data_IF_838018237417
#
_entry.id   IF_838018237417
#
_cell.length_a   1.000
_cell.length_b   1.000
_cell.length_c   1.000
_cell.angle_alpha   90.00
_cell.angle_beta   90.00
_cell.angle_gamma   90.00
#
_symmetry.space_group_name_H-M   'P 1'
#
loop_
_entity.id
_entity.type
_entity.pdbx_description
1 polymer ?
#
# COMPACT_ATOMS: atom_id res chain seq x y z
N UNK A 1 -14.19 6.69 -1.08
CA UNK A 1 -14.89 5.81 -1.29
C UNK A 1 -14.72 4.93 -0.02
N UNK A 2 -15.68 5.11 1.13
CA UNK A 2 -15.55 4.36 2.71
C UNK A 2 -16.48 3.32 2.39
N UNK A 3 -15.92 2.38 1.58
CA UNK A 3 -16.91 1.29 1.49
C UNK A 3 -15.64 -0.14 0.65
N UNK A 4 -15.41 -0.69 1.96
CA UNK A 4 -15.35 -2.39 1.93
C UNK A 4 -14.25 -3.22 0.88
N UNK A 5 -13.44 -2.18 0.05
CA UNK A 5 -12.51 -3.31 -0.81
C UNK A 5 -11.62 -2.37 -1.18
N UNK A 6 -11.73 -0.87 -0.62
CA UNK A 6 -10.63 0.08 -1.66
C UNK A 6 -9.26 0.45 -0.49
N UNK A 7 -8.22 0.10 -0.65
CA UNK A 7 -7.24 0.05 0.19
C UNK A 7 -7.27 2.05 0.63
N UNK A 8 -6.41 2.83 1.24
CA UNK A 8 -6.08 4.11 1.25
C UNK A 8 -5.74 4.57 -0.15
N UNK A 9 -6.43 4.97 -0.57
CA UNK A 9 -6.09 5.97 -1.92
C UNK A 9 -5.91 7.68 -1.65
N UNK A 10 -4.94 7.50 -2.74
CA UNK A 10 -4.06 9.09 -2.44
C UNK A 10 -5.72 10.39 -2.05
N UNK A 11 -6.07 10.69 -2.73
CA UNK A 11 -6.91 11.51 -1.98
C UNK A 11 -7.93 10.84 -0.90
N UNK A 12 -8.13 9.87 -0.76
CA UNK A 12 -8.40 9.53 0.74
C UNK A 12 -7.01 10.08 2.00
N UNK A 13 -5.94 9.94 1.45
CA UNK A 13 -5.17 10.05 2.16
C UNK A 13 -5.32 11.82 2.46
N UNK A 14 -5.04 12.17 1.23
CA UNK A 14 -5.04 13.72 1.10
C UNK A 14 -6.40 14.13 2.67
N UNK A 15 -7.41 13.32 3.01
CA UNK A 15 -9.22 13.60 3.72
C UNK A 15 -8.40 13.04 5.26
N UNK A 16 -7.56 12.26 5.35
CA UNK A 16 -7.44 11.67 6.62
C UNK A 16 -6.38 12.89 7.21
N UNK A 17 -5.31 13.10 6.25
CA UNK A 17 -4.42 14.38 7.12
C UNK A 17 -4.48 15.42 7.10
N UNK A 18 -5.85 15.99 6.45
CA UNK A 18 -6.91 17.11 7.32
C UNK A 18 -7.66 17.20 8.30
N UNK A 19 -8.13 15.93 8.53
CA UNK A 19 -8.69 15.17 9.26
C UNK A 19 -8.21 15.03 10.44
N UNK A 20 -7.45 14.49 10.56
CA UNK A 20 -6.31 14.28 11.51
C UNK A 20 -4.93 14.81 12.38
N UNK A 21 -4.14 16.11 11.26
CA UNK A 21 -3.45 16.59 11.32
C UNK A 21 -2.20 16.03 11.17
N UNK A 22 -2.16 15.10 10.42
CA UNK A 22 -1.21 14.01 9.99
C UNK A 22 -0.34 14.62 8.47
N UNK A 23 0.30 13.52 8.28
CA UNK A 23 0.70 13.56 6.69
C UNK A 23 -0.11 11.98 5.94
N UNK A 24 -0.20 12.60 4.47
CA UNK A 24 -0.92 11.87 3.54
C UNK A 24 0.03 10.72 3.20
N UNK A 25 1.32 10.96 3.21
CA UNK A 25 2.54 10.08 2.73
C UNK A 25 2.28 8.85 4.16
N UNK A 26 2.08 9.11 4.87
CA UNK A 26 2.27 7.98 6.22
C UNK A 26 0.89 6.68 6.14
N UNK A 27 -0.31 7.46 5.30
CA UNK A 27 -1.44 6.72 5.29
C UNK A 27 -0.87 5.81 3.86
N UNK A 28 -0.18 6.64 3.25
CA UNK A 28 0.10 5.75 2.28
C UNK A 28 1.13 4.77 2.23
N UNK A 29 1.83 4.86 3.07
CA UNK A 29 2.93 3.94 3.35
C UNK A 29 2.57 2.90 4.40
N UNK A 30 1.28 3.08 5.50
CA UNK A 30 1.13 2.16 6.01
C UNK A 30 0.20 1.36 5.11
N UNK A 31 -0.95 1.99 4.06
CA UNK A 31 -1.58 0.89 3.18
C UNK A 31 -0.31 0.29 1.83
N UNK A 32 0.03 0.64 1.53
CA UNK A 32 1.81 -0.56 1.09
C UNK A 32 2.13 -1.39 1.57
N UNK A 33 2.57 -1.05 2.84
CA UNK A 33 3.14 -1.90 4.04
C UNK A 33 1.90 -2.66 4.44
N UNK A 34 1.18 -2.58 4.80
CA UNK A 34 -0.01 -4.00 4.76
C UNK A 34 -0.11 -4.41 3.54
N UNK A 35 -0.55 -3.89 2.21
CA UNK A 35 -0.60 -4.84 1.41
C UNK A 35 0.53 -5.33 0.42
N UNK A 36 2.12 -4.78 1.06
CA UNK A 36 3.31 -5.77 0.90
C UNK A 36 3.24 -7.04 1.66
N UNK A 37 2.99 -6.93 2.78
CA UNK A 37 3.06 -7.64 3.94
C UNK A 37 1.57 -9.23 3.43
N UNK A 38 0.63 -8.49 3.06
CA UNK A 38 -0.48 -9.68 2.13
C UNK A 38 0.49 -10.70 1.30
N UNK A 39 0.72 -9.77 0.00
CA UNK A 39 1.62 -9.84 -0.68
C UNK A 39 2.99 -10.97 -0.65
N UNK A 40 3.50 -10.92 0.62
CA UNK A 40 4.42 -11.86 1.07
C UNK A 40 4.07 -12.89 1.44
N UNK A 41 2.91 -13.30 1.79
CA UNK A 41 1.91 -14.28 2.22
C UNK A 41 1.98 -15.57 1.10
N UNK A 42 2.12 -15.19 -0.10
CA UNK A 42 2.21 -15.88 -1.39
C UNK A 42 3.18 -15.19 -2.42
N UNK A 43 4.46 -15.62 -1.55
CA UNK A 43 5.62 -15.46 -2.35
C UNK A 43 6.34 -15.82 -3.49
N UNK A 44 5.79 -17.32 -2.76
CA UNK A 44 5.77 -18.79 -3.61
C UNK A 44 5.69 -18.82 -4.61
N UNK A 45 4.02 -18.10 -4.79
CA UNK A 45 3.72 -18.41 -6.43
C UNK A 45 4.10 -17.54 -6.97
N UNK A 46 5.00 -16.33 -6.73
CA UNK A 46 5.61 -15.78 -7.77
C UNK A 46 6.41 -16.18 -8.48
N UNK A 47 6.12 -16.68 -9.77
CA UNK A 47 7.38 -17.16 -10.96
C UNK A 47 8.41 -16.10 -11.12
N UNK A 48 9.22 -15.47 -10.17
CA UNK A 48 10.31 -14.38 -11.02
C UNK A 48 11.72 -15.19 -10.75
N UNK A 49 12.26 -14.50 -11.75
CA UNK A 49 13.86 -14.90 -11.60
C UNK A 49 14.49 -13.93 -12.27
N UNK A 50 15.74 -13.55 -10.74
CA UNK A 50 16.60 -12.41 -10.76
C UNK A 50 17.42 -12.04 -12.20
N UNK A 51 17.21 -10.79 -12.48
CA UNK A 51 17.88 -10.15 -13.47
C UNK A 51 19.44 -10.17 -13.41
N UNK A 52 20.13 -10.60 -13.81
CA UNK A 52 21.92 -10.09 -13.79
C UNK A 52 22.08 -9.33 -15.34
N UNK A 53 22.72 -8.50 -15.03
CA UNK A 53 23.06 -7.18 -16.11
C UNK A 53 24.47 -8.31 -16.52
N UNK A 54 24.41 -7.95 -17.91
CA UNK A 54 25.55 -8.91 -18.92
C UNK A 54 26.51 -7.95 -19.10
#
# INVERSE_FOLDING_TARGET
>A
MLNGKAGISPEMAIRLSIAFDTSAESWLNQQSQYELWHAEQHRDELKVKKLVAA
#
